data_IF_749339188371
#
_entry.id   IF_749339188371
#
_cell.length_a   1.000
_cell.length_b   1.000
_cell.length_c   1.000
_cell.angle_alpha   90.00
_cell.angle_beta   90.00
_cell.angle_gamma   90.00
#
_symmetry.space_group_name_H-M   'P 1'
#
loop_
_entity.id
_entity.type
_entity.pdbx_description
1 polymer ?
#
# COMPACT_ATOMS: atom_id res chain seq x y z
N UNK A 1 6.14 8.61 16.64
CA UNK A 1 6.97 9.61 16.26
C UNK A 1 6.42 11.03 15.36
N UNK A 2 5.57 10.86 14.68
CA UNK A 2 5.16 12.67 14.47
C UNK A 2 4.65 13.50 15.22
N UNK A 3 4.23 13.27 16.30
CA UNK A 3 3.62 14.35 17.30
C UNK A 3 5.12 14.77 17.68
N UNK A 4 6.34 13.87 18.13
CA UNK A 4 7.87 14.25 18.64
C UNK A 4 8.29 15.02 17.56
N UNK A 5 8.34 14.96 15.95
CA UNK A 5 8.94 15.59 15.19
C UNK A 5 8.18 17.13 14.91
N UNK A 6 6.61 17.10 15.59
CA UNK A 6 6.11 18.26 15.62
C UNK A 6 6.84 19.22 16.60
N UNK A 7 6.64 18.69 17.83
CA UNK A 7 7.33 18.86 19.24
C UNK A 7 8.69 19.62 19.36
N UNK A 8 9.57 18.46 18.55
CA UNK A 8 11.11 19.34 18.79
C UNK A 8 11.16 20.03 17.44
N UNK A 9 10.87 20.02 16.12
CA UNK A 9 10.89 20.76 15.21
C UNK A 9 10.47 22.31 14.92
N UNK A 10 9.56 21.93 16.00
CA UNK A 10 7.99 23.23 15.75
C UNK A 10 7.31 23.34 14.45
N UNK A 11 6.96 22.00 14.10
CA UNK A 11 6.58 22.15 12.26
C UNK A 11 4.74 21.68 12.30
N UNK A 12 4.48 22.40 11.69
CA UNK A 12 2.98 22.12 11.58
C UNK A 12 2.51 21.06 10.75
N UNK A 13 1.49 21.09 10.89
CA UNK A 13 0.96 19.72 9.97
C UNK A 13 0.96 19.39 8.67
N UNK A 14 1.68 20.36 8.03
CA UNK A 14 1.76 20.81 6.08
C UNK A 14 2.74 20.32 6.23
N UNK A 15 3.99 20.77 7.18
CA UNK A 15 5.39 20.40 7.22
C UNK A 15 6.02 19.08 7.46
N UNK A 16 5.11 18.30 8.31
CA UNK A 16 4.79 16.73 8.64
C UNK A 16 4.25 15.99 7.68
N UNK A 17 2.69 16.93 6.97
CA UNK A 17 2.56 16.00 5.63
C UNK A 17 3.48 16.10 4.65
N UNK A 18 4.08 16.62 4.05
CA UNK A 18 5.53 17.03 2.93
C UNK A 18 6.65 15.86 3.46
N UNK A 19 6.80 15.76 4.97
CA UNK A 19 7.94 14.90 5.07
C UNK A 19 7.46 13.14 5.14
N UNK A 20 6.35 13.15 5.54
CA UNK A 20 5.68 11.62 5.20
C UNK A 20 5.74 11.68 3.71
N UNK A 21 4.78 12.95 2.69
CA UNK A 21 4.49 12.51 1.55
C UNK A 21 6.10 12.14 0.47
N UNK A 22 7.20 12.72 0.85
CA UNK A 22 8.25 12.33 0.52
C UNK A 22 8.84 10.49 0.00
N UNK A 23 8.40 9.88 1.20
CA UNK A 23 8.46 8.33 0.89
C UNK A 23 7.81 7.93 -0.14
N UNK A 24 6.22 8.32 0.05
CA UNK A 24 5.24 7.43 -1.35
C UNK A 24 5.60 8.77 -2.49
N UNK A 25 5.84 9.72 -2.70
CA UNK A 25 6.82 10.19 -4.18
C UNK A 25 7.99 9.15 -4.64
N UNK A 26 8.46 9.06 -3.74
CA UNK A 26 9.87 8.29 -4.24
C UNK A 26 9.45 6.93 -4.30
N UNK A 27 8.49 6.38 -3.82
CA UNK A 27 8.69 4.57 -3.87
C UNK A 27 7.79 4.91 -5.13
N UNK A 28 7.18 5.68 -5.54
CA UNK A 28 6.11 5.80 -6.58
C UNK A 28 6.98 6.08 -8.11
N UNK A 29 8.04 7.05 -7.98
CA UNK A 29 8.80 7.19 -8.77
C UNK A 29 9.72 5.98 -9.54
N UNK A 30 10.31 5.46 -8.34
CA UNK A 30 11.21 4.22 -8.60
C UNK A 30 10.34 2.78 -8.81
N UNK A 31 9.39 2.88 -9.46
CA UNK A 31 8.54 1.37 -9.94
C UNK A 31 9.08 0.96 -10.36
N UNK A 32 8.75 2.06 -12.08
CA UNK A 32 9.05 1.71 -13.31
C UNK A 32 10.73 1.55 -13.29
N UNK A 33 11.46 2.17 -12.97
CA UNK A 33 13.15 1.99 -12.93
C UNK A 33 13.52 0.50 -12.45
N UNK A 34 12.70 0.09 -11.50
CA UNK A 34 13.54 -1.12 -10.98
C UNK A 34 12.95 -2.38 -11.27
N UNK A 35 11.91 -2.28 -12.16
CA UNK A 35 11.53 -3.45 -13.50
C UNK A 35 12.87 -3.59 -14.03
N UNK A 36 13.12 -2.55 -14.69
CA UNK A 36 14.56 -2.77 -15.71
C UNK A 36 15.96 -3.15 -15.00
N UNK A 37 15.86 -2.12 -13.92
CA UNK A 37 17.37 -2.70 -12.81
C UNK A 37 17.41 -4.31 -12.51
N UNK A 38 16.08 -4.86 -12.59
CA UNK A 38 15.74 -6.05 -11.85
C UNK A 38 15.92 -7.00 -13.18
N UNK A 39 15.92 -6.29 -14.71
CA UNK A 39 15.89 -7.00 -15.76
C UNK A 39 17.63 -7.29 -15.91
N UNK A 40 18.29 -5.86 -15.54
CA UNK A 40 19.80 -5.73 -16.46
C UNK A 40 20.54 -6.18 -15.16
N UNK A 41 20.78 -5.70 -13.77
CA UNK A 41 21.47 -6.15 -12.41
C UNK A 41 21.05 -7.89 -12.27
N UNK A 42 20.03 -7.96 -12.56
CA UNK A 42 19.41 -9.27 -11.35
C UNK A 42 18.81 -8.93 -10.21
N UNK A 43 17.60 -9.68 -9.80
CA UNK A 43 16.92 -9.27 -8.61
C UNK A 43 17.30 -9.15 -7.17
N UNK A 44 18.94 -10.05 -6.96
CA UNK A 44 19.54 -9.91 -6.13
C UNK A 44 20.27 -9.11 -5.48
N UNK A 45 20.75 -7.99 -6.38
CA UNK A 45 21.56 -6.79 -6.33
C UNK A 45 20.67 -5.87 -6.47
N UNK A 46 19.44 -5.92 -7.24
CA UNK A 46 18.73 -4.74 -6.96
C UNK A 46 17.79 -4.89 -5.32
N UNK A 47 17.55 -6.01 -5.05
CA UNK A 47 17.51 -5.88 -3.23
C UNK A 47 18.15 -5.92 -2.53
N UNK A 48 19.19 -5.79 -2.84
CA UNK A 48 20.14 -5.56 -1.51
C UNK A 48 20.62 -4.03 -2.08
N UNK A 49 20.86 -3.45 -2.92
CA UNK A 49 21.29 -2.18 -3.19
C UNK A 49 19.86 -1.22 -2.37
N UNK A 50 18.97 -1.53 -3.01
CA UNK A 50 17.63 -0.70 -2.47
C UNK A 50 17.32 -1.09 -0.91
N UNK A 51 17.25 -1.77 -0.17
CA UNK A 51 17.77 -2.36 1.23
C UNK A 51 18.47 -1.54 1.71
N UNK A 52 19.69 -1.80 1.81
CA UNK A 52 20.95 -0.67 1.84
C UNK A 52 20.65 0.68 1.59
N UNK A 53 19.93 1.48 0.68
CA UNK A 53 19.33 3.04 0.73
C UNK A 53 18.62 3.01 1.67
N UNK A 54 17.68 2.05 1.91
CA UNK A 54 16.37 2.67 2.86
C UNK A 54 17.38 2.24 3.96
N UNK A 55 18.14 1.36 4.80
CA UNK A 55 18.90 1.78 5.42
C UNK A 55 19.83 3.46 5.64
N UNK A 56 20.47 3.61 4.87
CA UNK A 56 20.58 4.88 5.21
C UNK A 56 19.84 5.93 5.18
N UNK A 57 18.91 5.80 4.59
CA UNK A 57 17.96 6.93 4.90
C UNK A 57 17.32 6.77 6.50
N UNK A 58 17.22 5.56 6.74
CA UNK A 58 16.45 5.47 8.65
C UNK A 58 17.80 6.01 9.28
N UNK A 59 18.74 6.00 9.08
CA UNK A 59 19.86 6.44 9.60
C UNK A 59 20.16 8.09 9.82
N UNK A 60 19.70 8.22 8.50
CA UNK A 60 19.78 10.11 8.31
C UNK A 60 18.24 10.59 9.04
N UNK A 61 17.38 9.89 8.86
CA UNK A 61 16.04 10.14 9.58
C UNK A 61 16.51 9.84 11.20
N UNK A 62 17.41 9.13 11.63
CA UNK A 62 17.14 8.83 13.35
C UNK A 62 18.30 10.22 13.57
N UNK A 63 19.29 10.40 12.77
CA UNK A 63 19.80 11.66 12.59
C UNK A 63 19.23 13.21 12.53
N UNK A 64 17.83 13.13 12.15
CA UNK A 64 17.69 14.51 11.99
C UNK A 64 17.46 15.31 12.88
N UNK A 65 18.25 16.49 12.65
CA UNK A 65 18.25 17.70 13.42
C UNK A 65 17.09 19.25 13.11
N UNK A 66 16.47 18.58 11.99
CA UNK A 66 15.17 19.54 11.50
C UNK A 66 14.90 18.70 10.32
N UNK A 67 13.43 19.02 10.14
CA UNK A 67 12.34 18.88 9.41
C UNK A 67 12.98 18.49 8.00
N UNK A 68 14.28 19.25 7.18
CA UNK A 68 14.77 19.01 5.85
C UNK A 68 15.12 17.53 5.87
N UNK A 69 16.30 17.65 6.83
CA UNK A 69 16.77 16.19 7.41
C UNK A 69 16.26 15.39 6.87
N UNK A 70 15.27 15.13 8.08
CA UNK A 70 13.78 14.00 8.69
C UNK A 70 13.22 14.22 6.68
N UNK A 71 12.90 15.02 6.58
CA UNK A 71 12.33 14.80 4.83
C UNK A 71 13.23 14.13 4.14
N UNK A 72 14.47 14.25 3.80
CA UNK A 72 15.29 13.54 3.38
C UNK A 72 15.25 12.01 3.52
N UNK A 73 15.74 11.89 4.84
CA UNK A 73 15.88 10.53 5.63
C UNK A 73 14.68 9.61 4.84
N UNK A 74 13.20 10.00 4.95
CA UNK A 74 11.89 9.62 5.12
C UNK A 74 12.05 9.35 2.92
N UNK A 75 12.60 10.45 2.19
CA UNK A 75 12.89 10.21 0.78
C UNK A 75 13.26 8.97 0.42
N UNK A 76 14.48 8.75 0.97
CA UNK A 76 15.67 8.01 0.91
C UNK A 76 14.94 6.20 1.64
N UNK A 77 14.09 6.34 2.53
CA UNK A 77 13.41 5.38 2.93
C UNK A 77 12.67 4.83 1.89
N UNK A 78 11.45 5.51 1.53
CA UNK A 78 10.76 5.53 0.36
C UNK A 78 11.03 4.79 -1.55
N UNK A 79 12.56 5.31 -1.54
CA UNK A 79 13.18 5.28 -2.63
C UNK A 79 13.58 3.93 -2.39
N UNK A 80 14.21 3.20 -1.45
CA UNK A 80 14.79 2.31 -0.68
C UNK A 80 13.81 1.20 -0.59
N UNK A 81 12.39 1.34 0.05
CA UNK A 81 11.74 0.38 0.16
C UNK A 81 10.45 0.16 -1.08
N UNK A 82 10.72 1.07 -1.97
CA UNK A 82 10.16 0.63 -3.80
C UNK A 82 10.90 -0.23 -4.39
N UNK A 83 12.04 0.03 -4.23
CA UNK A 83 13.40 -1.15 -4.79
C UNK A 83 12.83 -2.63 -4.75
N UNK A 84 11.92 -3.01 -3.75
CA UNK A 84 11.85 -4.47 -2.86
C UNK A 84 11.24 -5.37 -3.75
N UNK A 85 10.08 -4.71 -3.83
CA UNK A 85 8.24 -5.59 -4.25
C UNK A 85 8.88 -6.58 -5.63
N UNK A 86 9.09 -5.73 -6.62
CA UNK A 86 9.05 -6.14 -7.81
C UNK A 86 10.17 -6.93 -8.07
N UNK A 87 11.48 -7.28 -7.81
CA UNK A 87 12.68 -7.90 -7.82
C UNK A 87 11.89 -9.18 -6.78
N UNK A 88 11.14 -9.01 -5.35
CA UNK A 88 11.14 -9.98 -5.25
C UNK A 88 10.33 -11.20 -5.62
N UNK A 89 8.84 -10.33 -5.92
CA UNK A 89 8.04 -11.33 -7.01
C UNK A 89 8.83 -11.87 -8.30
N UNK A 90 9.90 -11.60 -8.97
CA UNK A 90 10.74 -12.04 -10.03
C UNK A 90 11.66 -12.84 -9.84
N UNK A 91 11.92 -13.05 -8.20
CA UNK A 91 12.90 -14.38 -7.34
C UNK A 91 11.82 -15.56 -7.49
N UNK A 92 10.47 -15.08 -6.70
CA UNK A 92 9.38 -16.25 -6.73
C UNK A 92 8.90 -16.89 -8.01
N UNK A 93 8.88 -15.78 -9.14
CA UNK A 93 8.85 -16.46 -10.35
C UNK A 93 9.83 -17.41 -11.13
N UNK A 94 10.99 -17.22 -10.54
CA UNK A 94 12.07 -18.36 -11.06
C UNK A 94 12.20 -19.52 -10.51
N UNK A 95 11.82 -19.36 -8.62
CA UNK A 95 12.17 -20.66 -7.87
C UNK A 95 10.80 -21.31 -7.51
N UNK A 96 9.73 -20.78 -8.24
CA UNK A 96 8.47 -21.78 -7.89
C UNK A 96 7.66 -21.88 -9.23
N UNK A 97 6.91 -23.04 -9.31
CA UNK A 97 5.99 -23.55 -10.51
C UNK A 97 5.19 -22.62 -10.53
N UNK A 98 4.63 -22.34 -11.38
CA UNK A 98 3.04 -21.79 -11.82
C UNK A 98 1.87 -21.96 -11.33
N UNK A 99 2.23 -23.44 -10.35
CA UNK A 99 1.26 -23.85 -9.49
C UNK A 99 1.27 -23.73 -8.32
N UNK A 100 2.58 -23.51 -7.62
CA UNK A 100 3.26 -23.04 -6.70
C UNK A 100 3.50 -21.31 -6.26
N UNK A 101 3.67 -20.43 -7.26
CA UNK A 101 3.58 -19.04 -7.60
C UNK A 101 2.80 -18.20 -6.71
N UNK A 102 1.40 -18.85 -6.64
CA UNK A 102 0.62 -18.30 -5.79
C UNK A 102 0.37 -18.14 -4.50
N UNK A 103 0.69 -19.61 -3.99
CA UNK A 103 0.96 -19.57 -2.68
C UNK A 103 1.98 -18.50 -1.90
N UNK A 104 3.34 -19.10 -2.49
CA UNK A 104 5.03 -18.14 -2.36
C UNK A 104 4.58 -16.64 -2.45
N UNK A 105 3.56 -16.32 -3.14
CA UNK A 105 3.53 -14.76 -3.19
C UNK A 105 2.18 -14.23 -2.58
N UNK A 106 1.58 -15.35 -2.08
CA UNK A 106 0.54 -14.92 -0.63
C UNK A 106 1.72 -14.87 0.17
N UNK A 107 2.21 -15.43 0.85
CA UNK A 107 2.86 -15.93 2.21
C UNK A 107 4.27 -14.07 1.94
N UNK A 108 4.54 -14.27 0.76
CA UNK A 108 5.32 -12.49 0.46
C UNK A 108 4.74 -11.30 0.66
N UNK A 109 3.12 -11.56 0.49
CA UNK A 109 2.51 -10.61 0.40
C UNK A 109 2.36 -10.36 2.29
N UNK A 110 1.57 -11.48 2.51
CA UNK A 110 1.62 -11.48 4.10
C UNK A 110 2.71 -11.18 5.17
N UNK A 111 4.02 -11.28 4.40
CA UNK A 111 5.24 -10.98 5.52
C UNK A 111 5.02 -9.30 5.30
N UNK A 112 4.80 -8.81 4.23
CA UNK A 112 4.70 -7.32 3.81
C UNK A 112 3.69 -6.74 4.72
N UNK A 113 2.86 -7.36 4.79
CA UNK A 113 1.70 -6.75 5.75
C UNK A 113 1.78 -7.20 7.27
N UNK A 114 2.41 -8.10 7.60
CA UNK A 114 2.88 -8.44 9.16
C UNK A 114 4.00 -7.38 9.76
N UNK A 115 4.53 -6.57 8.45
CA UNK A 115 5.83 -5.77 8.72
C UNK A 115 4.27 -4.33 9.13
N UNK A 116 3.34 -4.10 8.66
CA UNK A 116 2.22 -2.76 8.95
C UNK A 116 1.56 -3.22 10.64
N UNK A 117 1.41 -4.47 10.97
CA UNK A 117 1.36 -4.76 12.14
C UNK A 117 2.55 -4.31 13.18
N UNK A 118 3.59 -4.87 12.98
CA UNK A 118 4.61 -4.54 13.42
C UNK A 118 4.90 -2.86 14.13
N UNK A 119 4.41 -1.93 12.80
CA UNK A 119 4.69 -1.01 12.90
C UNK A 119 3.67 0.00 13.88
N UNK A 120 2.86 -1.04 14.09
CA UNK A 120 1.26 0.05 14.77
C UNK A 120 2.24 -0.35 16.43
N UNK A 121 1.64 -1.43 17.20
CA UNK A 121 2.03 -1.39 18.89
C UNK A 121 3.35 -1.78 19.24
N UNK A 122 3.92 -2.87 18.31
CA UNK A 122 5.23 -2.98 17.95
C UNK A 122 6.17 -1.53 18.65
N UNK A 123 6.03 -0.75 16.89
CA UNK A 123 7.09 0.44 17.01
C UNK A 123 6.86 1.11 18.20
N UNK A 124 5.47 1.51 18.76
CA UNK A 124 4.79 2.49 19.63
C UNK A 124 5.76 2.15 20.96
N UNK A 125 5.84 0.48 21.44
CA UNK A 125 6.83 0.23 22.70
C UNK A 125 8.17 0.63 22.31
N UNK A 126 8.63 0.57 21.45
CA UNK A 126 10.03 0.70 21.11
C UNK A 126 10.30 2.01 20.86
N UNK A 127 9.47 2.96 20.46
CA UNK A 127 9.34 4.28 20.86
C UNK A 127 9.48 4.80 22.56
N UNK A 128 8.62 4.63 22.91
CA UNK A 128 8.15 4.79 24.00
C UNK A 128 9.43 4.20 25.02
N UNK A 129 10.35 3.28 25.06
CA UNK A 129 11.30 2.74 25.56
C UNK A 129 12.67 3.49 25.01
N UNK A 130 12.53 3.52 24.03
CA UNK A 130 14.18 4.02 23.38
C UNK A 130 14.48 5.58 22.48
N UNK A 131 13.05 5.75 22.50
CA UNK A 131 13.06 7.42 22.28
C UNK A 131 13.14 7.06 20.43
N UNK A 132 12.89 7.80 20.01
CA UNK A 132 12.44 8.13 18.24
C UNK A 132 13.48 7.75 17.52
N UNK A 133 14.43 8.44 17.97
CA UNK A 133 16.13 8.71 17.55
C UNK A 133 17.11 6.81 17.24
N UNK A 134 16.68 6.46 18.77
CA UNK A 134 17.30 5.37 19.02
C UNK A 134 16.45 3.99 18.40
N UNK A 135 15.40 4.47 18.53
CA UNK A 135 14.00 3.22 17.81
C UNK A 135 14.22 3.43 16.35
N UNK A 136 15.26 4.68 15.74
CA UNK A 136 14.97 4.81 13.96
C UNK A 136 16.41 3.64 13.98
N UNK A 137 17.59 4.42 14.86
CA UNK A 137 18.85 3.51 15.08
C UNK A 137 18.47 1.93 14.61
N UNK A 138 17.41 1.68 15.70
CA UNK A 138 17.17 0.03 15.43
C UNK A 138 16.73 -0.55 14.48
N UNK A 139 16.01 0.14 13.74
CA UNK A 139 15.21 -0.21 12.36
C UNK A 139 16.77 -0.40 11.73
N UNK A 140 17.30 0.73 11.04
CA UNK A 140 18.30 0.85 10.67
C UNK A 140 19.73 -0.08 10.41
N UNK A 141 19.65 -0.72 11.82
CA UNK A 141 20.79 -1.72 12.19
C UNK A 141 20.24 -3.16 11.72
N UNK A 142 18.95 -3.26 11.72
CA UNK A 142 17.99 -4.28 11.45
C UNK A 142 17.87 -4.56 9.98
N UNK A 143 17.38 -3.13 9.20
CA UNK A 143 17.64 -3.37 7.83
C UNK A 143 19.09 -3.32 7.02
N UNK A 144 20.03 -3.12 8.05
CA UNK A 144 21.23 -3.70 7.38
C UNK A 144 21.83 -5.29 7.76
N UNK A 145 21.14 -5.70 8.91
CA UNK A 145 21.23 -6.81 8.94
C UNK A 145 20.40 -7.87 7.64
N UNK A 146 19.66 -7.45 7.22
CA UNK A 146 18.13 -7.84 6.00
C UNK A 146 18.81 -7.68 4.82
N UNK A 147 20.11 -6.47 5.04
CA UNK A 147 20.79 -6.19 3.39
C UNK A 147 21.46 -7.47 3.69
N UNK A 148 22.68 -7.49 4.39
CA UNK A 148 23.68 -8.79 4.73
C UNK A 148 22.58 -10.39 4.30
N UNK A 149 21.97 -10.64 4.63
CA UNK A 149 20.98 -11.69 4.44
C UNK A 149 20.61 -11.93 3.61
N UNK A 150 19.74 -10.64 2.62
CA UNK A 150 19.63 -10.96 1.41
C UNK A 150 20.26 -11.07 0.65
N UNK A 151 21.98 -10.03 0.61
CA UNK A 151 23.45 -10.70 -0.55
C UNK A 151 23.52 -12.11 -0.56
N UNK A 152 23.62 -12.17 1.45
CA UNK A 152 24.41 -14.22 1.14
C UNK A 152 23.35 -15.20 0.73
N UNK A 153 21.73 -15.00 1.34
CA UNK A 153 20.85 -16.11 0.73
C UNK A 153 20.42 -16.40 -0.52
N UNK A 154 20.42 -14.74 -1.01
CA UNK A 154 19.05 -14.55 -2.61
C UNK A 154 19.94 -14.64 -3.52
N UNK A 155 19.34 -15.36 -4.44
CA UNK A 155 19.88 -16.32 -5.72
C UNK A 155 18.95 -16.02 -6.86
N UNK A 156 19.59 -15.37 -7.77
CA UNK A 156 18.90 -14.63 -9.15
C UNK A 156 17.85 -15.99 -9.65
N UNK A 157 18.81 -16.91 -9.85
CA UNK A 157 18.21 -18.22 -10.43
C UNK A 157 18.76 -19.80 -9.73
N UNK A 158 18.16 -20.59 -10.02
CA UNK A 158 18.21 -22.09 -9.06
C UNK A 158 19.51 -22.16 -9.45
N UNK A 159 19.59 -22.35 -10.69
CA UNK A 159 21.03 -22.17 -11.23
C UNK A 159 22.53 -22.09 -10.83
N UNK A 160 22.05 -20.80 -10.12
CA UNK A 160 23.02 -20.45 -9.18
C UNK A 160 23.73 -20.71 -7.94
N UNK A 161 22.97 -22.13 -7.01
CA UNK A 161 22.86 -23.43 -6.25
C UNK A 161 22.66 -24.53 -6.85
N UNK A 162 23.19 -24.48 -8.26
CA UNK A 162 23.83 -26.03 -8.78
C UNK A 162 22.50 -26.75 -8.62
N UNK A 163 21.31 -26.19 -8.97
CA UNK A 163 19.75 -26.69 -8.86
C UNK A 163 19.63 -26.95 -10.58
N UNK A 164 18.76 -27.73 -10.91
CA UNK A 164 17.81 -27.39 -12.23
C UNK A 164 17.02 -26.90 -12.47
N UNK A 165 17.18 -25.62 -13.70
CA UNK A 165 16.18 -24.79 -13.62
C UNK A 165 14.69 -25.51 -13.76
N UNK A 166 13.78 -24.55 -12.81
CA UNK A 166 12.46 -25.66 -13.11
C UNK A 166 11.68 -25.42 -14.79
N UNK A 167 11.67 -26.27 -15.51
CA UNK A 167 11.11 -26.76 -16.69
C UNK A 167 9.65 -26.70 -16.06
N UNK A 168 8.78 -25.29 -17.14
CA UNK A 168 7.55 -26.15 -16.97
C UNK A 168 7.54 -26.87 -18.40
N UNK A 169 7.36 -27.97 -18.01
CA UNK A 169 6.34 -28.52 -19.33
C UNK A 169 5.40 -27.78 -19.78
N UNK A 170 5.20 -28.23 -21.46
CA UNK A 170 4.39 -27.59 -22.24
C UNK A 170 2.74 -27.75 -21.18
N UNK A 171 2.14 -25.96 -21.00
CA UNK A 171 1.09 -26.21 -20.14
C UNK A 171 -0.23 -25.94 -21.05
N UNK A 172 -0.95 -26.82 -21.40
CA UNK A 172 -2.25 -26.86 -22.08
C UNK A 172 -2.91 -25.49 -22.19
N UNK A 173 -2.81 -24.56 -20.91
CA UNK A 173 -3.90 -23.60 -20.86
C UNK A 173 -2.43 -22.19 -20.75
N UNK A 174 -1.43 -22.03 -20.53
CA UNK A 174 -1.08 -20.96 -21.42
C UNK A 174 -0.50 -20.81 -22.55
N UNK A 175 -0.81 -19.63 -23.61
CA UNK A 175 -0.68 -19.69 -24.82
C UNK A 175 0.41 -19.98 -25.11
N UNK A 176 0.83 -20.16 -25.73
CA UNK A 176 2.44 -20.37 -26.10
C UNK A 176 3.13 -19.24 -26.60
N UNK A 177 4.27 -19.52 -26.03
CA UNK A 177 4.63 -18.47 -26.44
C UNK A 177 5.29 -17.82 -27.42
N UNK A 178 4.35 -18.34 -28.95
CA UNK A 178 4.61 -17.96 -29.95
C UNK A 178 3.30 -16.93 -30.44
N UNK A 179 2.36 -17.64 -29.10
CA UNK A 179 1.32 -15.76 -29.67
C UNK A 179 1.34 -15.27 -28.83
N UNK A 180 2.68 -14.64 -28.24
CA UNK A 180 3.07 -13.60 -27.88
C UNK A 180 3.27 -12.51 -29.34
N UNK A 181 2.96 -11.33 -28.86
CA UNK A 181 3.69 -10.40 -29.98
C UNK A 181 4.67 -10.09 -29.61
N UNK A 182 5.97 -11.06 -30.27
CA UNK A 182 7.52 -10.86 -29.46
C UNK A 182 8.08 -9.73 -29.89
N UNK A 183 7.17 -8.52 -30.46
CA UNK A 183 7.73 -7.09 -31.22
C UNK A 183 6.97 -5.62 -29.98
N UNK A 184 5.75 -6.21 -29.21
CA UNK A 184 5.61 -4.62 -28.97
C UNK A 184 6.13 -3.43 -28.13
N UNK A 185 5.97 -2.65 -28.73
CA UNK A 185 7.26 -1.59 -28.01
C UNK A 185 6.37 -1.31 -26.80
N UNK A 186 7.01 -0.89 -25.98
CA UNK A 186 6.73 -0.50 -24.28
C UNK A 186 5.68 0.18 -24.54
N UNK A 187 5.88 1.48 -25.41
CA UNK A 187 4.75 2.64 -25.52
C UNK A 187 3.43 2.12 -26.41
N UNK A 188 3.33 1.36 -27.32
CA UNK A 188 2.13 0.69 -27.15
C UNK A 188 1.84 0.00 -26.42
N UNK A 189 2.47 -0.91 -25.55
CA UNK A 189 1.84 -1.36 -24.44
C UNK A 189 0.88 -0.37 -23.65
N UNK A 190 1.12 0.75 -23.05
CA UNK A 190 1.00 1.97 -22.56
C UNK A 190 0.24 2.44 -23.01
N UNK A 191 -0.23 2.86 -24.24
CA UNK A 191 -1.34 2.87 -25.05
C UNK A 191 -2.91 2.08 -25.38
N UNK A 192 -2.79 1.01 -25.40
CA UNK A 192 -3.28 -0.36 -24.90
C UNK A 192 -4.23 0.15 -23.84
N UNK A 193 -3.55 0.11 -22.56
CA UNK A 193 -3.65 0.66 -21.58
C UNK A 193 -4.77 1.33 -21.00
N UNK A 194 -4.01 2.50 -21.51
CA UNK A 194 -4.27 3.73 -21.44
C UNK A 194 -6.06 4.10 -22.32
N UNK A 195 -5.82 3.22 -23.67
CA UNK A 195 -7.21 3.66 -24.16
C UNK A 195 -8.79 2.88 -23.40
N UNK A 196 -8.27 2.21 -22.60
CA UNK A 196 -9.39 1.05 -21.56
C UNK A 196 -9.99 2.29 -20.76
N UNK A 197 -11.47 2.27 -21.13
CA UNK A 197 -12.22 3.29 -20.00
C UNK A 197 -12.19 2.47 -18.49
N UNK A 198 -12.49 1.17 -18.78
CA UNK A 198 -12.18 0.43 -17.41
C UNK A 198 -10.90 0.44 -16.81
N UNK A 199 -10.27 0.52 -17.51
CA UNK A 199 -8.60 1.04 -16.64
C UNK A 199 -8.94 2.15 -15.60
N UNK A 200 -9.12 3.25 -16.36
CA UNK A 200 -8.80 4.56 -15.30
C UNK A 200 -10.27 4.83 -14.83
N UNK A 201 -11.28 3.80 -14.44
CA UNK A 201 -12.46 3.29 -13.40
C UNK A 201 -11.93 3.45 -12.79
N UNK A 202 -11.08 2.15 -12.40
CA UNK A 202 -9.87 1.13 -11.31
C UNK A 202 -9.50 2.21 -11.28
N UNK A 203 -8.27 2.64 -11.96
CA UNK A 203 -7.15 3.37 -11.20
C UNK A 203 -7.80 5.20 -10.19
N UNK A 204 -8.52 5.94 -10.85
CA UNK A 204 -9.40 6.40 -10.19
C UNK A 204 -10.21 6.07 -8.37
N UNK A 205 -10.59 4.85 -8.44
CA UNK A 205 -11.14 4.63 -7.83
C UNK A 205 -10.25 4.20 -6.60
N UNK A 206 -9.05 3.51 -6.94
CA UNK A 206 -7.75 2.94 -6.32
C UNK A 206 -6.94 4.69 -5.68
N UNK A 207 -7.13 5.24 -6.77
CA UNK A 207 -6.91 6.87 -5.90
C UNK A 207 -7.58 7.26 -4.86
N UNK A 208 -8.89 7.89 -5.37
CA UNK A 208 -9.75 8.34 -4.05
C UNK A 208 -9.94 7.69 -3.08
N UNK A 209 -10.24 6.04 -3.32
CA UNK A 209 -10.29 5.34 -2.17
C UNK A 209 -8.98 4.82 -1.20
N UNK A 210 -7.88 4.55 -2.14
CA UNK A 210 -6.51 4.00 -1.25
C UNK A 210 -5.98 4.76 -0.28
N UNK A 211 -5.69 5.81 -1.45
CA UNK A 211 -4.57 7.13 -0.73
C UNK A 211 -5.13 7.89 0.34
N UNK A 212 -6.38 8.32 0.73
CA UNK A 212 -6.93 8.79 1.39
C UNK A 212 -7.24 7.70 3.05
N UNK A 213 -7.63 6.61 3.11
CA UNK A 213 -7.45 5.87 3.57
C UNK A 213 -5.82 5.27 4.10
N UNK A 214 -4.92 5.29 3.31
CA UNK A 214 -3.64 5.34 4.06
C UNK A 214 -2.87 6.67 3.99
N UNK A 215 -3.73 7.76 4.16
CA UNK A 215 -3.17 9.32 4.85
C UNK A 215 -3.46 9.21 6.13
N UNK A 216 -4.83 8.82 6.40
CA UNK A 216 -5.56 8.40 7.63
C UNK A 216 -4.83 7.40 8.56
N UNK A 217 -4.67 6.46 8.25
CA UNK A 217 -4.13 5.16 9.20
C UNK A 217 -2.65 5.80 8.96
N UNK A 218 -1.79 6.43 8.19
CA UNK A 218 -0.19 6.62 8.39
C UNK A 218 0.44 7.92 9.08
N UNK A 219 -0.34 8.92 9.12
CA UNK A 219 -0.23 10.28 9.56
C UNK A 219 -1.34 10.82 11.03
N UNK A 220 -2.79 10.48 10.65
CA UNK A 220 -3.77 10.79 11.23
C UNK A 220 -4.22 10.20 12.31
N UNK A 221 -4.31 8.56 12.12
CA UNK A 221 -4.59 8.22 13.04
C UNK A 221 -4.57 8.33 14.75
N UNK A 222 -3.02 8.34 15.17
CA UNK A 222 -2.81 8.03 16.31
C UNK A 222 -2.84 9.49 17.02
N UNK A 223 -2.53 10.30 15.89
CA UNK A 223 -2.80 12.16 16.99
C UNK A 223 -4.21 11.94 17.09
N UNK A 224 -5.11 11.76 16.11
CA UNK A 224 -6.74 11.87 16.39
C UNK A 224 -7.39 11.16 17.54
N UNK A 225 -6.90 9.84 17.70
CA UNK A 225 -7.07 9.12 19.10
C UNK A 225 -6.55 9.63 20.37
N UNK A 226 -5.19 10.40 20.56
CA UNK A 226 -4.62 11.05 21.34
C UNK A 226 -5.39 12.60 21.82
N UNK A 227 -5.73 13.43 20.33
CA UNK A 227 -6.03 15.00 20.65
C UNK A 227 -8.16 14.63 20.83
N UNK A 228 -8.50 13.89 20.49
CA UNK A 228 -9.97 13.52 20.42
C UNK A 228 -10.59 13.11 21.56
N UNK A 229 -9.71 11.58 21.84
CA UNK A 229 -10.03 10.87 23.20
C UNK A 229 -9.27 11.38 23.97
N UNK A 230 -8.31 12.06 23.88
CA UNK A 230 -7.04 11.46 25.43
C UNK A 230 -6.63 10.14 25.41
N UNK A 231 -6.68 9.14 24.45
CA UNK A 231 -6.13 8.12 24.56
C UNK A 231 -4.59 8.08 24.68
N UNK A 232 -4.08 7.39 25.69
CA UNK A 232 -2.45 6.98 25.74
C UNK A 232 -2.22 6.40 24.43
N UNK A 233 -0.76 6.83 24.19
CA UNK A 233 -0.27 5.88 22.46
C UNK A 233 -0.34 4.69 22.58
N UNK A 234 -0.14 3.95 23.82
CA UNK A 234 -0.02 2.40 23.90
C UNK A 234 -1.78 2.35 23.17
N UNK A 235 -3.00 2.64 23.91
CA UNK A 235 -4.12 2.35 23.39
C UNK A 235 -4.44 2.95 21.88
N UNK A 236 -3.53 4.34 21.48
CA UNK A 236 -4.32 4.79 20.62
C UNK A 236 -3.33 3.73 18.77
N UNK A 237 -2.37 3.15 19.91
CA UNK A 237 -1.66 2.42 18.67
C UNK A 237 -2.57 0.88 18.58
N UNK A 238 -2.82 0.44 19.18
CA UNK A 238 -3.23 -1.12 20.03
C UNK A 238 -4.63 -1.09 19.19
N UNK A 239 -5.30 0.74 19.16
CA UNK A 239 -6.73 0.32 18.45
C UNK A 239 -6.04 0.51 16.93
N UNK A 240 -5.51 1.31 16.60
CA UNK A 240 -4.81 1.22 15.29
C UNK A 240 -4.82 -0.20 14.48
N UNK A 241 -4.45 -1.20 15.37
CA UNK A 241 -3.99 -2.20 14.73
C UNK A 241 -5.18 -2.81 14.04
N UNK A 242 -6.07 -2.57 14.52
CA UNK A 242 -7.67 -3.31 14.03
C UNK A 242 -7.56 -2.84 12.54
N UNK A 243 -6.80 -2.19 11.88
CA UNK A 243 -7.19 -1.26 10.45
C UNK A 243 -5.96 -2.29 9.63
N UNK A 244 -5.08 -2.90 10.01
CA UNK A 244 -3.95 -3.88 9.18
C UNK A 244 -4.58 -5.22 9.39
N UNK A 245 -4.87 -5.47 10.70
CA UNK A 245 -5.81 -6.73 11.01
C UNK A 245 -6.58 -7.06 9.88
N UNK A 246 -7.40 -5.67 9.95
CA UNK A 246 -8.99 -5.61 9.48
C UNK A 246 -8.61 -6.59 7.81
N UNK A 247 -8.08 -5.83 6.88
CA UNK A 247 -7.21 -5.40 5.94
C UNK A 247 -6.42 -7.03 5.54
N UNK A 248 -5.79 -7.69 6.52
CA UNK A 248 -4.99 -9.04 6.52
C UNK A 248 -6.28 -10.33 6.24
N UNK A 249 -7.99 -9.69 6.98
CA UNK A 249 -8.79 -10.68 6.99
C UNK A 249 -9.43 -9.95 5.43
N UNK A 250 -9.51 -8.85 5.21
CA UNK A 250 -10.50 -8.59 3.94
C UNK A 250 -10.34 -9.12 3.25
N UNK A 251 -8.65 -9.14 2.84
CA UNK A 251 -8.27 -9.05 1.71
C UNK A 251 -8.41 -10.48 1.01
N UNK A 252 -8.30 -11.97 2.08
CA UNK A 252 -8.86 -13.17 1.25
C UNK A 252 -10.48 -13.15 1.62
N UNK A 253 -10.95 -12.75 2.48
CA UNK A 253 -12.35 -13.19 2.50
C UNK A 253 -13.28 -12.22 1.49
N UNK A 254 -13.14 -11.28 0.76
CA UNK A 254 -13.47 -10.25 -0.16
C UNK A 254 -13.30 -11.06 -1.52
N UNK A 255 -12.14 -11.35 -1.69
CA UNK A 255 -11.95 -12.56 -2.62
C UNK A 255 -12.76 -13.51 -2.73
N UNK A 256 -12.68 -14.64 -2.14
CA UNK A 256 -13.57 -16.24 -1.64
C UNK A 256 -14.72 -15.35 -2.28
N UNK A 257 -15.45 -14.69 -1.51
CA UNK A 257 -16.66 -14.20 -1.58
C UNK A 257 -16.85 -13.45 -2.81
N UNK A 258 -16.75 -13.14 -3.33
CA UNK A 258 -16.47 -12.34 -4.69
C UNK A 258 -16.51 -13.67 -5.90
N UNK A 259 -15.80 -14.68 -5.94
CA UNK A 259 -15.70 -16.09 -6.65
C UNK A 259 -17.48 -16.93 -6.36
N UNK A 260 -17.93 -16.87 -5.25
CA UNK A 260 -18.99 -17.44 -4.97
C UNK A 260 -20.14 -16.98 -4.47
N UNK A 261 -20.26 -15.67 -4.44
CA UNK A 261 -21.23 -14.68 -4.42
C UNK A 261 -22.01 -14.64 -5.97
N UNK A 262 -23.22 -14.33 -6.94
CA UNK A 262 -23.91 -14.69 -7.66
C UNK A 262 -23.41 -12.76 -8.15
N UNK A 263 -23.47 -11.82 -7.39
CA UNK A 263 -23.14 -10.67 -7.63
C UNK A 263 -21.60 -10.49 -8.61
N UNK A 264 -20.88 -11.22 -8.65
CA UNK A 264 -19.47 -10.97 -9.11
C UNK A 264 -19.16 -10.09 -8.62
N UNK A 265 -17.38 -9.87 -9.12
CA UNK A 265 -16.49 -9.05 -8.89
C UNK A 265 -16.84 -7.46 -8.50
N UNK A 266 -17.48 -7.01 -8.97
CA UNK A 266 -17.72 -5.75 -9.43
C UNK A 266 -18.65 -5.27 -8.43
N UNK A 267 -19.99 -6.29 -8.41
CA UNK A 267 -20.67 -6.22 -7.09
C UNK A 267 -20.27 -6.33 -5.45
N UNK A 268 -19.23 -7.29 -5.58
CA UNK A 268 -18.49 -7.48 -4.36
C UNK A 268 -17.32 -6.14 -3.56
N UNK A 269 -17.29 -5.82 -5.13
CA UNK A 269 -15.91 -4.31 -4.62
C UNK A 269 -16.87 -3.43 -4.47
N UNK A 270 -18.47 -3.32 -5.03
CA UNK A 270 -19.07 -1.61 -4.76
C UNK A 270 -19.77 -2.12 -3.05
N UNK A 271 -20.20 -3.64 -3.11
CA UNK A 271 -20.10 -3.53 -1.42
C UNK A 271 -19.54 -3.71 -0.74
N UNK A 272 -17.78 -3.63 -1.06
CA UNK A 272 -16.85 -3.30 -0.01
C UNK A 272 -16.60 -1.51 0.03
N UNK A 273 -16.91 -1.14 -1.01
CA UNK A 273 -16.85 0.66 -1.39
C UNK A 273 -17.96 1.27 -0.57
N UNK A 274 -18.88 0.39 -0.60
CA UNK A 274 -19.99 0.98 0.37
C UNK A 274 -20.11 0.73 1.61
N UNK A 275 -19.51 -0.30 2.16
CA UNK A 275 -19.38 -0.87 3.37
C UNK A 275 -18.87 0.52 4.09
N UNK A 276 -17.67 0.54 3.56
CA UNK A 276 -16.69 2.02 4.04
C UNK A 276 -17.03 3.17 3.76
N UNK A 277 -18.04 3.20 2.82
CA UNK A 277 -18.44 4.74 3.32
C UNK A 277 -19.37 4.81 4.36
N UNK A 278 -20.22 4.17 4.73
CA UNK A 278 -21.22 3.57 5.81
C UNK A 278 -20.48 4.02 7.07
N UNK A 279 -19.44 3.69 7.10
CA UNK A 279 -18.36 3.10 8.42
C UNK A 279 -17.69 5.01 8.49
N UNK A 280 -17.47 5.96 7.30
CA UNK A 280 -17.09 6.74 7.16
C UNK A 280 -18.25 7.72 7.16
N UNK A 281 -19.91 7.74 6.75
CA UNK A 281 -20.70 8.20 7.41
C UNK A 281 -20.95 8.47 8.94
N UNK A 282 -20.67 7.30 9.66
CA UNK A 282 -20.98 7.19 11.12
C UNK A 282 -19.95 8.72 11.85
N UNK A 283 -18.61 8.58 11.31
CA UNK A 283 -17.95 9.40 11.85
C UNK A 283 -18.18 11.32 11.26
N UNK A 284 -18.96 11.31 10.44
CA UNK A 284 -19.25 12.52 10.06
C UNK A 284 -20.84 12.78 10.70
N UNK A 285 -22.34 11.72 10.96
CA UNK A 285 -22.67 11.85 11.61
C UNK A 285 -22.64 11.97 13.19
N UNK A 286 -21.67 11.34 13.64
CA UNK A 286 -21.03 11.92 15.58
C UNK A 286 -20.05 12.94 15.10
N UNK A 287 -20.19 14.13 14.25
CA UNK A 287 -19.43 15.51 14.68
C UNK A 287 -18.33 14.71 14.32
N UNK A 288 -17.49 13.75 14.10
CA UNK A 288 -15.94 13.19 14.14
C UNK A 288 -15.64 12.87 15.25
N UNK A 289 -16.47 12.58 16.19
CA UNK A 289 -16.46 11.51 17.08
C UNK A 289 -17.51 10.57 17.51
N UNK A 290 -17.05 9.28 16.80
CA UNK A 290 -17.68 7.98 17.48
C UNK A 290 -17.42 7.62 18.79
N UNK A 291 -18.93 6.88 19.74
CA UNK A 291 -18.52 6.46 20.49
C UNK A 291 -17.30 5.39 20.84
N UNK A 292 -16.60 5.57 21.80
CA UNK A 292 -15.23 4.61 22.00
C UNK A 292 -15.51 3.35 21.64
N UNK A 293 -16.47 2.79 21.83
CA UNK A 293 -17.11 1.16 21.72
C UNK A 293 -16.77 1.20 20.25
N UNK A 294 -17.08 1.83 19.80
CA UNK A 294 -17.50 1.67 18.26
C UNK A 294 -16.45 1.69 17.09
N UNK A 295 -15.33 2.12 17.98
CA UNK A 295 -13.74 2.63 17.07
C UNK A 295 -13.16 1.44 16.49
N UNK A 296 -13.44 0.52 17.66
CA UNK A 296 -12.28 -1.10 17.14
C UNK A 296 -13.17 -1.35 15.98
N UNK A 297 -14.55 -1.54 16.07
CA UNK A 297 -15.42 -2.55 14.70
C UNK A 297 -15.09 -1.64 13.55
N UNK A 298 -15.51 -0.40 13.64
CA UNK A 298 -15.05 0.91 12.49
C UNK A 298 -13.63 0.55 11.77
N UNK A 299 -12.94 0.70 12.75
CA UNK A 299 -11.55 0.27 12.00
C UNK A 299 -11.35 -1.12 11.37
N UNK A 300 -11.47 -1.89 12.37
CA UNK A 300 -11.36 -3.63 11.38
C UNK A 300 -12.57 -3.68 10.25
N UNK A 301 -13.51 -2.79 10.01
CA UNK A 301 -14.76 -3.36 8.73
C UNK A 301 -13.76 -2.33 7.66
N UNK A 302 -12.90 -1.09 8.17
CA UNK A 302 -12.62 -0.05 6.82
C UNK A 302 -11.42 -0.85 6.73
N UNK A 303 -10.63 -1.43 7.42
CA UNK A 303 -9.39 -2.10 7.62
C UNK A 303 -9.95 -3.00 5.89
N UNK A 304 -10.52 -4.55 6.51
CA UNK A 304 -11.32 -5.22 6.12
C UNK A 304 -11.71 -4.74 4.44
N UNK A 305 -12.53 -3.73 4.37
CA UNK A 305 -12.73 -3.14 3.09
C UNK A 305 -11.18 -3.01 2.30
N UNK A 306 -10.50 -2.13 2.98
CA UNK A 306 -9.52 -2.03 2.31
C UNK A 306 -8.88 -2.84 1.42
N UNK A 307 -8.49 -3.91 2.34
CA UNK A 307 -8.06 -5.40 1.70
C UNK A 307 -8.67 -5.75 0.73
N UNK A 308 -9.71 -6.01 1.27
CA UNK A 308 -10.89 -6.42 0.04
C UNK A 308 -10.69 -5.83 -1.31
N UNK A 309 -10.74 -4.71 -1.46
CA UNK A 309 -10.75 -4.03 -2.56
C UNK A 309 -9.73 -3.76 -3.14
N UNK A 310 -8.91 -3.94 -2.46
CA UNK A 310 -7.02 -3.94 -3.34
C UNK A 310 -6.94 -5.35 -3.98
N UNK A 311 -7.60 -6.49 -3.52
CA UNK A 311 -7.57 -7.45 -4.01
C UNK A 311 -8.76 -7.41 -5.08
N UNK A 312 -9.54 -7.01 -5.31
CA UNK A 312 -10.74 -7.19 -6.05
C UNK A 312 -10.49 -5.98 -7.23
N UNK A 313 -9.51 -4.93 -7.24
CA UNK A 313 -9.27 -4.36 -7.83
C UNK A 313 -7.74 -5.01 -9.10
N UNK A 314 -7.30 -5.69 -8.69
CA UNK A 314 -6.04 -7.13 -8.98
C UNK A 314 -6.57 -7.65 -9.99
N UNK A 315 -7.58 -8.61 -9.11
CA UNK A 315 -8.76 -9.12 -10.01
C UNK A 315 -9.18 -8.73 -11.31
N UNK A 316 -9.78 -7.67 -11.18
CA UNK A 316 -10.46 -7.43 -12.04
C UNK A 316 -9.82 -6.44 -13.36
N UNK A 317 -8.71 -5.79 -13.04
CA UNK A 317 -7.63 -5.63 -13.58
C UNK A 317 -7.08 -6.57 -14.47
N UNK A 318 -6.74 -7.40 -13.99
CA UNK A 318 -6.68 -8.77 -14.61
C UNK A 318 -7.45 -9.36 -15.86
N UNK A 319 -8.81 -9.26 -15.21
CA UNK A 319 -9.54 -10.03 -16.50
C UNK A 319 -10.55 -9.07 -17.73
N UNK A 320 -9.70 -7.41 -17.47
CA UNK A 320 -10.02 -6.43 -18.43
C UNK A 320 -8.55 -6.35 -19.10
N UNK A 321 -7.84 -6.76 -19.57
CA UNK A 321 -6.31 -7.13 -19.89
C UNK A 321 -5.55 -8.82 -20.66
N UNK A 322 -5.48 -8.90 -21.53
CA UNK A 322 -4.82 -9.86 -22.06
C UNK A 322 -3.76 -10.41 -21.12
N UNK A 323 -3.36 -11.93 -20.76
CA UNK A 323 -2.12 -12.63 -19.81
C UNK A 323 -0.88 -11.50 -20.29
N UNK A 324 -0.32 -10.72 -21.36
CA UNK A 324 0.65 -10.32 -21.82
C UNK A 324 0.88 -8.76 -21.77
N UNK A 325 -0.23 -8.50 -21.37
CA UNK A 325 -0.46 -6.78 -20.69
C UNK A 325 -0.85 -6.63 -19.38
N UNK A 326 -1.52 -7.91 -18.79
CA UNK A 326 -1.88 -7.99 -16.86
C UNK A 326 -1.15 -7.59 -16.39
N UNK A 327 0.58 -7.77 -16.70
CA UNK A 327 1.43 -6.95 -15.93
C UNK A 327 2.07 -5.33 -15.70
N UNK A 328 1.59 -4.66 -17.08
CA UNK A 328 1.58 -3.54 -17.46
C UNK A 328 0.70 -2.48 -16.81
N UNK A 329 -0.35 -3.48 -16.67
CA UNK A 329 -1.56 -2.65 -16.50
C UNK A 329 -2.09 -2.85 -14.99
N UNK A 330 -1.53 -3.72 -14.31
CA UNK A 330 -0.89 -3.67 -12.57
C UNK A 330 0.08 -2.84 -12.39
N UNK A 331 0.73 -2.53 -13.35
CA UNK A 331 2.29 -1.99 -12.65
C UNK A 331 1.91 -0.20 -12.93
N UNK A 332 0.69 0.29 -13.52
CA UNK A 332 0.25 1.30 -14.00
C UNK A 332 -0.90 1.88 -13.12
N UNK A 333 -1.47 0.52 -12.37
CA UNK A 333 -2.80 0.40 -11.50
C UNK A 333 -1.85 1.22 -9.81
N UNK A 334 -1.22 0.02 -9.72
CA UNK A 334 -0.68 0.39 -8.32
C UNK A 334 0.08 1.39 -7.58
N UNK A 335 0.71 2.23 -8.72
CA UNK A 335 1.38 3.09 -8.08
C UNK A 335 0.04 4.49 -7.52
N UNK A 336 -0.84 3.99 -7.95
CA UNK A 336 -2.10 5.68 -8.16
C UNK A 336 -2.77 5.66 -6.70
N UNK A 337 -2.55 4.07 -5.52
CA UNK A 337 -2.78 4.34 -4.09
C UNK A 337 -1.76 5.28 -3.33
N UNK A 338 -0.60 5.02 -3.89
CA UNK A 338 0.69 5.76 -3.08
C UNK A 338 1.04 7.32 -3.35
N UNK A 339 0.69 7.83 -4.80
CA UNK A 339 0.83 8.78 -5.34
C UNK A 339 -0.46 10.05 -4.71
N UNK A 340 -1.72 9.27 -4.20
CA UNK A 340 -2.31 9.77 -3.85
C UNK A 340 -2.56 10.60 -2.54
N UNK A 341 -1.69 9.14 -1.46
CA UNK A 341 -1.40 9.31 -0.27
C UNK A 341 -0.20 10.41 -0.52
N UNK A 342 0.98 10.58 -1.26
CA UNK A 342 1.66 11.77 -1.08
C UNK A 342 0.90 13.04 -1.87
N UNK A 343 -0.12 12.75 -2.62
CA UNK A 343 -0.65 14.31 -2.70
C UNK A 343 -1.95 14.56 -1.61
N UNK A 344 -2.39 13.97 -1.15
CA UNK A 344 -3.32 13.52 0.32
C UNK A 344 -2.67 14.10 1.56
N UNK A 345 -1.54 13.67 2.39
CA UNK A 345 -0.76 13.66 3.04
C UNK A 345 -0.45 15.55 3.60
N UNK A 346 0.23 15.91 2.82
CA UNK A 346 0.27 17.58 2.73
C UNK A 346 -1.11 18.23 2.52
N UNK A 347 -2.05 17.92 1.72
CA UNK A 347 -3.27 18.69 1.64
C UNK A 347 -3.88 18.74 3.04
N UNK A 348 -3.96 17.05 3.58
CA UNK A 348 -5.12 17.40 5.03
C UNK A 348 -3.96 17.88 5.95
N UNK A 349 -2.86 17.49 6.05
CA UNK A 349 -1.58 18.73 6.92
C UNK A 349 -2.56 20.30 6.52
N UNK A 350 -2.58 20.93 5.50
CA UNK A 350 -2.67 22.05 5.21
C UNK A 350 -4.17 22.37 5.57
N UNK A 351 -5.11 21.75 5.93
CA UNK A 351 -6.55 21.86 6.11
C UNK A 351 -6.65 21.80 7.76
N UNK A 352 -5.48 20.95 8.14
CA UNK A 352 -5.73 21.06 9.68
C UNK A 352 -4.72 22.28 10.19
N UNK A 353 -3.72 22.69 9.80
CA UNK A 353 -2.78 24.25 9.93
C UNK A 353 -4.42 25.54 9.72
N UNK A 354 -4.63 25.50 8.87
CA UNK A 354 -5.62 26.14 8.60
C UNK A 354 -6.95 26.59 9.84
N UNK A 355 -7.38 25.55 10.30
CA UNK A 355 -7.52 25.20 11.51
C UNK A 355 -7.09 26.05 12.87
N UNK A 356 -6.01 25.50 13.15
CA UNK A 356 -4.82 25.75 13.83
C UNK A 356 -4.67 25.04 14.68
N UNK A 357 -4.05 25.19 15.95
CA UNK A 357 -3.88 24.44 16.91
C UNK A 357 -4.78 24.82 18.44
N UNK A 358 -4.81 24.21 18.98
CA UNK A 358 -5.38 24.62 20.06
C UNK A 358 -4.16 23.96 21.57
N UNK A 359 -3.54 24.86 21.82
CA UNK A 359 -2.32 24.14 22.54
C UNK A 359 -1.37 23.16 22.01
N UNK A 360 -1.19 21.89 22.48
CA UNK A 360 -0.48 21.27 22.03
C UNK A 360 -0.77 20.48 20.75
N UNK A 361 -2.15 20.15 20.55
CA UNK A 361 -3.56 18.77 20.21
C UNK A 361 -4.12 20.00 19.08
N UNK A 362 -4.46 19.29 18.30
CA UNK A 362 -5.93 19.97 16.99
C UNK A 362 -7.03 19.76 17.43
N UNK A 363 -7.92 20.76 17.63
CA UNK A 363 -8.92 20.60 17.95
C UNK A 363 -9.69 19.45 16.59
N UNK A 364 -10.67 19.25 17.55
CA UNK A 364 -11.93 17.93 16.67
C UNK A 364 -12.55 18.54 15.33
N UNK A 365 -12.45 19.75 15.30
CA UNK A 365 -12.98 20.72 14.10
C UNK A 365 -11.88 20.23 12.74
N UNK A 366 -10.16 20.00 12.84
CA UNK A 366 -9.64 20.05 12.38
C UNK A 366 -9.68 18.55 11.30
N UNK A 367 -9.80 17.60 12.44
CA UNK A 367 -10.05 16.25 12.12
C UNK A 367 -11.28 15.78 11.22
N UNK A 368 -12.29 16.84 11.55
CA UNK A 368 -13.51 16.94 10.89
C UNK A 368 -13.63 17.18 9.65
N UNK A 369 -12.57 18.17 9.15
CA UNK A 369 -12.62 18.70 7.74
C UNK A 369 -11.65 17.41 6.63
N UNK A 370 -10.79 17.01 7.60
CA UNK A 370 -10.35 15.60 7.07
C UNK A 370 -11.12 14.58 6.71
N UNK A 371 -11.89 14.47 7.68
CA UNK A 371 -13.08 13.64 7.51
C UNK A 371 -14.15 14.00 6.39
N UNK A 372 -14.26 14.93 6.52
CA UNK A 372 -15.22 15.32 4.68
C UNK A 372 -14.43 15.68 3.76
N UNK A 373 -13.08 15.74 3.50
CA UNK A 373 -12.17 15.01 2.08
C UNK A 373 -12.70 13.81 2.17
N UNK A 374 -12.24 13.27 3.07
CA UNK A 374 -11.76 11.47 3.47
C UNK A 374 -13.40 11.43 2.53
N UNK A 375 -14.54 11.47 3.23
CA UNK A 375 -15.65 10.88 2.33
C UNK A 375 -16.12 11.30 1.29
N UNK A 376 -15.64 12.78 0.83
CA UNK A 376 -15.61 13.33 -0.50
C UNK A 376 -15.19 12.51 -1.70
N UNK A 377 -13.79 11.79 -1.16
CA UNK A 377 -13.04 11.31 -1.78
C UNK A 377 -13.52 9.74 -2.38
N UNK A 378 -14.01 8.94 -1.10
CA UNK A 378 -14.75 7.46 -1.35
C UNK A 378 -15.83 7.77 -2.08
N UNK A 379 -16.30 8.58 -1.87
CA UNK A 379 -17.90 8.95 -2.73
C UNK A 379 -16.94 8.74 -4.34
N UNK A 380 -16.08 9.62 -4.38
CA UNK A 380 -15.62 9.51 -5.82
C UNK A 380 -15.30 8.13 -6.36
N UNK A 381 -14.46 7.80 -5.48
CA UNK A 381 -14.16 6.34 -5.30
C UNK A 381 -15.21 5.08 -6.12
N UNK A 382 -15.90 5.14 -4.90
CA UNK A 382 -17.09 4.44 -5.28
C UNK A 382 -18.09 4.70 -6.78
N UNK A 383 -18.06 6.08 -6.95
CA UNK A 383 -18.93 6.63 -8.62
C UNK A 383 -18.39 6.16 -9.57
N UNK A 384 -17.22 6.17 -9.65
CA UNK A 384 -16.28 5.85 -10.81
C UNK A 384 -16.14 4.17 -11.12
N UNK A 385 -16.52 3.23 -10.15
CA UNK A 385 -16.70 1.59 -10.03
C UNK A 385 -18.30 1.79 -11.28
N UNK A 386 -19.08 2.30 -10.59
CA UNK A 386 -20.68 2.14 -11.14
C UNK A 386 -20.99 1.57 -12.72
N UNK A 387 -20.10 2.78 -13.09
CA UNK A 387 -20.03 2.22 -15.13
C UNK A 387 -19.07 1.28 -15.46
N UNK A 388 -18.59 0.84 -14.31
CA UNK A 388 -17.54 -0.39 -15.16
C UNK A 388 -18.36 -1.66 -15.67
N UNK A 389 -17.63 -1.93 -17.51
CA UNK A 389 -18.73 -2.91 -17.11
C UNK A 389 -17.35 -3.99 -17.57
N UNK A 390 -17.63 -4.93 -16.52
CA UNK A 390 -16.75 -6.45 -16.86
C UNK A 390 -17.64 -7.00 -17.68
N UNK A 391 -16.94 -7.49 -19.00
CA UNK A 391 -17.41 -8.35 -19.57
C UNK A 391 -17.57 -10.00 -19.10
N UNK A 392 -18.10 -10.83 -19.42
CA UNK A 392 -17.81 -12.16 -18.75
C UNK A 392 -17.66 -13.04 -19.52
N UNK A 393 -15.95 -13.08 -19.52
CA UNK A 393 -15.50 -14.20 -20.46
C UNK A 393 -16.47 -15.45 -19.96
N UNK A 394 -17.50 -16.08 -21.14
CA UNK A 394 -18.00 -17.12 -21.33
C UNK A 394 -17.13 -18.20 -21.14
N UNK A 395 -15.83 -18.92 -19.98
CA UNK A 395 -15.34 -19.69 -20.05
C UNK A 395 -16.10 -20.89 -18.89
N UNK A 396 -16.21 -22.19 -19.61
CA UNK A 396 -17.02 -22.92 -19.09
C UNK A 396 -18.69 -22.78 -18.40
N UNK A 397 -19.42 -22.52 -19.75
CA UNK A 397 -20.76 -23.43 -20.27
C UNK A 397 -21.29 -23.58 -21.16
N UNK A 398 -19.89 -25.27 -21.48
CA UNK A 398 -21.08 -26.01 -22.74
C UNK A 398 -19.70 -27.17 -22.67
N UNK A 399 -20.23 -28.22 -21.23
CA UNK A 399 -20.00 -29.52 -21.80
C UNK A 399 -21.27 -30.04 -21.82
N UNK A 400 -22.39 -30.69 -22.58
CA UNK A 400 -23.55 -31.64 -21.86
C UNK A 400 -23.07 -32.89 -20.72
#
# INVERSE_FOLDING_TARGET
IALELVLEFGAGATALGLMSSSYFYLYAAVQPPVGVLSDTLGPRRVITIFTLIACIGTVIFGSAYNMTVATVGRALIGLGVGGIFVPGMKILSKWYRQREFAGAAGIFLAAGNAGNLAASLPLTYLVLLLGWRMSSFAIGAFTLLLAVISWSILRDNPEDKGWKRIEEGPNPSSPAEDDLPKTVKPHTRFRIVFSKPGFWMITISTFFFGGPGLTFQGLWAVPYLMDVYGYSRIQAGGLLMMLPLGFVIGAPAFGFLSDRVSLGRKGILLCSLGLSLACSTVFLLTGGKPGSLILGPLFLIMGSCGGGSLSLYMTITKELFPPWLTGTALGLMNPAAFLSTAMFQPFTGFLMDVVGRSGPAYPLAAYYNVFIVMFICMVIGFVSIIPLKIQRTRLYSDHP
#
